data_IF_292869574256
#
_entry.id   IF_292869574256
#
_cell.length_a   1.000
_cell.length_b   1.000
_cell.length_c   1.000
_cell.angle_alpha   90.00
_cell.angle_beta   90.00
_cell.angle_gamma   90.00
#
_symmetry.space_group_name_H-M   'P 1'
#
loop_
_entity.id
_entity.type
_entity.pdbx_description
1 polymer ?
#
# COMPACT_ATOMS: atom_id res chain seq x y z
N UNK A 1 40.84 6.43 41.43
CA UNK A 1 39.55 6.32 40.30
C UNK A 1 40.89 6.71 39.32
N UNK A 2 40.60 5.32 38.70
CA UNK A 2 41.88 5.34 37.98
C UNK A 2 41.60 5.86 36.25
N UNK A 3 43.00 6.28 35.87
CA UNK A 3 42.94 6.80 34.21
C UNK A 3 42.07 6.89 33.47
N UNK A 4 42.18 4.74 33.33
CA UNK A 4 41.14 3.79 32.48
C UNK A 4 39.74 4.38 33.06
N UNK A 5 39.53 4.76 34.07
CA UNK A 5 38.12 5.36 34.33
C UNK A 5 37.59 6.34 33.66
N UNK A 6 38.58 7.42 33.61
CA UNK A 6 38.67 8.71 33.31
C UNK A 6 38.67 8.86 31.97
N UNK A 7 39.66 7.99 31.20
CA UNK A 7 39.68 7.82 30.03
C UNK A 7 38.15 7.09 28.75
N UNK A 8 37.75 6.45 29.63
CA UNK A 8 36.53 5.53 29.08
C UNK A 8 35.43 6.79 29.14
N UNK A 9 35.00 7.70 30.00
CA UNK A 9 34.24 8.15 30.43
C UNK A 9 34.27 9.67 29.72
N UNK A 10 35.43 9.87 29.26
CA UNK A 10 35.88 11.05 28.32
C UNK A 10 35.56 10.67 26.93
N UNK A 11 35.92 9.30 26.41
CA UNK A 11 35.62 8.73 25.13
C UNK A 11 33.72 8.84 25.26
N UNK A 12 33.26 8.09 26.00
CA UNK A 12 31.80 8.16 26.04
C UNK A 12 31.22 9.40 26.12
N UNK A 13 31.56 10.47 26.15
CA UNK A 13 31.17 11.97 26.69
C UNK A 13 31.74 12.65 25.02
N UNK A 14 32.84 12.53 24.45
CA UNK A 14 33.42 12.35 23.13
C UNK A 14 32.69 11.91 22.71
N UNK A 15 32.17 10.95 22.22
CA UNK A 15 31.21 9.98 21.30
C UNK A 15 30.06 10.76 21.49
N UNK A 16 29.03 11.17 22.14
CA UNK A 16 27.80 11.65 22.78
C UNK A 16 27.55 13.08 21.92
N UNK A 17 29.07 13.78 21.93
CA UNK A 17 29.28 14.97 21.63
C UNK A 17 28.95 15.59 20.19
N UNK A 18 29.35 14.14 19.03
CA UNK A 18 29.62 13.89 17.85
C UNK A 18 28.50 13.68 17.51
N UNK A 19 27.45 13.23 17.47
CA UNK A 19 26.00 12.62 17.03
C UNK A 19 25.60 14.41 16.44
N UNK A 20 25.08 14.60 15.40
CA UNK A 20 24.76 15.44 14.70
C UNK A 20 23.26 15.05 15.15
N UNK A 21 22.59 15.93 15.70
CA UNK A 21 21.19 15.99 16.16
C UNK A 21 20.27 16.24 15.15
N UNK A 22 18.88 16.02 14.73
CA UNK A 22 17.88 16.71 14.27
C UNK A 22 17.51 17.90 14.63
N UNK A 23 16.96 19.02 14.32
CA UNK A 23 17.16 20.41 14.71
C UNK A 23 15.52 20.34 15.83
N UNK A 24 15.37 20.66 16.88
CA UNK A 24 14.13 20.33 17.27
C UNK A 24 12.57 20.74 16.68
N UNK A 25 12.49 21.86 15.63
CA UNK A 25 11.43 22.14 15.13
C UNK A 25 11.50 21.02 13.90
N UNK A 26 12.20 20.54 13.50
CA UNK A 26 12.16 19.40 12.44
C UNK A 26 11.15 18.43 12.96
N UNK A 27 12.07 17.74 14.00
CA UNK A 27 11.81 16.76 14.77
C UNK A 27 10.05 16.85 14.98
N UNK A 28 9.70 18.04 15.82
CA UNK A 28 8.33 18.67 16.04
C UNK A 28 7.04 18.20 14.86
N UNK A 29 8.00 18.72 13.34
CA UNK A 29 7.55 18.59 11.93
C UNK A 29 7.17 17.12 11.78
N UNK A 30 8.32 16.56 12.02
CA UNK A 30 8.51 14.91 11.27
C UNK A 30 6.97 14.03 12.65
N UNK A 31 7.14 14.15 14.06
CA UNK A 31 6.45 13.59 14.81
C UNK A 31 4.68 13.68 14.53
N UNK A 32 4.45 15.22 14.03
CA UNK A 32 3.01 16.23 13.57
C UNK A 32 2.62 14.89 11.91
N UNK A 33 3.98 14.94 11.28
CA UNK A 33 3.32 14.97 10.14
C UNK A 33 3.00 12.75 10.14
N UNK A 34 4.08 11.93 10.78
CA UNK A 34 3.82 10.77 10.99
C UNK A 34 2.75 10.39 12.09
N UNK A 35 2.14 11.14 12.87
CA UNK A 35 0.70 11.75 13.59
C UNK A 35 -0.38 11.52 11.93
N UNK A 36 -0.06 12.13 11.43
CA UNK A 36 -1.41 13.08 10.63
C UNK A 36 -1.33 11.37 9.47
N UNK A 37 -0.62 11.23 8.88
CA UNK A 37 -0.05 10.11 8.29
C UNK A 37 -0.64 9.16 8.42
N UNK A 38 -0.65 8.40 9.88
CA UNK A 38 -0.89 7.53 10.24
C UNK A 38 -2.37 7.18 10.50
N UNK A 39 -3.16 8.55 10.62
CA UNK A 39 -4.46 8.89 10.94
C UNK A 39 -4.84 8.71 8.95
N UNK A 40 -4.47 9.55 8.53
CA UNK A 40 -5.29 9.69 7.01
C UNK A 40 -5.21 8.15 6.13
N UNK A 41 -3.62 7.33 6.63
CA UNK A 41 -3.26 6.37 5.68
C UNK A 41 -4.11 5.26 6.36
N UNK A 42 -4.46 5.12 7.85
CA UNK A 42 -5.48 4.27 8.19
C UNK A 42 -7.02 4.11 7.68
N UNK A 43 -7.50 5.41 7.61
CA UNK A 43 -8.26 5.62 7.15
C UNK A 43 -8.51 5.57 5.88
N UNK A 44 -7.88 6.54 5.35
CA UNK A 44 -8.18 5.78 3.58
C UNK A 44 -7.91 4.67 3.09
N UNK A 45 -6.93 4.15 3.75
CA UNK A 45 -6.45 2.66 3.04
C UNK A 45 -7.71 1.17 3.65
N UNK A 46 -8.42 1.94 4.57
CA UNK A 46 -9.29 0.98 5.11
C UNK A 46 -10.47 1.51 4.49
N UNK A 47 -11.04 2.58 3.78
CA UNK A 47 -12.10 3.21 2.77
C UNK A 47 -11.75 2.60 1.93
N UNK A 48 -10.91 2.77 1.07
CA UNK A 48 -10.43 2.04 -0.08
C UNK A 48 -10.58 0.55 -0.47
N UNK A 49 -9.86 -0.33 0.64
CA UNK A 49 -10.65 -1.48 0.95
C UNK A 49 -11.75 -2.17 0.79
N UNK A 50 -12.32 -1.81 1.62
CA UNK A 50 -14.06 -1.67 1.96
C UNK A 50 -15.10 -1.59 0.53
N UNK A 51 -14.47 0.12 0.33
CA UNK A 51 -15.31 0.47 -1.24
C UNK A 51 -15.12 -0.74 -2.39
N UNK A 52 -13.65 -0.87 -2.57
CA UNK A 52 -13.23 -1.88 -3.80
C UNK A 52 -13.90 -2.92 -3.82
N UNK A 53 -13.95 -3.59 -1.95
CA UNK A 53 -14.46 -5.37 -1.90
C UNK A 53 -15.97 -5.19 -1.65
N UNK A 54 -17.01 -3.80 -1.55
CA UNK A 54 -18.27 -4.13 -1.97
C UNK A 54 -18.98 -3.64 -3.02
N UNK A 55 -17.96 -3.35 -4.31
CA UNK A 55 -18.19 -2.77 -5.42
C UNK A 55 -18.22 -3.71 -6.14
N UNK A 56 -19.46 -4.79 -6.76
CA UNK A 56 -20.29 -5.34 -7.36
C UNK A 56 -18.70 -6.26 -8.95
N UNK A 57 -18.85 -5.23 -9.50
CA UNK A 57 -18.39 -4.77 -10.77
C UNK A 57 -16.96 -4.68 -10.31
N UNK A 58 -16.01 -3.75 -9.34
CA UNK A 58 -14.43 -3.51 -9.29
C UNK A 58 -13.97 -5.00 -8.46
N UNK A 59 -14.77 -5.58 -7.23
CA UNK A 59 -13.98 -6.79 -6.66
C UNK A 59 -13.42 -7.97 -8.10
N UNK A 60 -14.35 -7.98 -9.11
CA UNK A 60 -14.25 -9.16 -9.84
C UNK A 60 -12.77 -8.63 -10.81
N UNK A 61 -12.02 -7.71 -11.16
CA UNK A 61 -11.18 -7.24 -11.63
C UNK A 61 -9.81 -8.09 -10.48
N UNK A 62 -8.55 -8.05 -12.07
CA UNK A 62 -7.54 -8.73 -11.47
C UNK A 62 -6.72 -7.35 -10.89
N UNK A 63 -6.37 -6.75 -11.25
CA UNK A 63 -5.99 -5.29 -10.80
C UNK A 63 -6.64 -4.85 -9.17
N UNK A 64 -7.96 -5.03 -9.13
CA UNK A 64 -8.16 -4.34 -7.73
C UNK A 64 -7.46 -5.83 -6.81
N UNK A 65 -7.30 -6.95 -6.99
CA UNK A 65 -6.40 -7.40 -5.94
C UNK A 65 -5.30 -7.05 -5.53
N UNK A 66 -4.51 -6.40 -6.53
CA UNK A 66 -3.09 -6.03 -6.75
C UNK A 66 -3.04 -4.46 -5.81
N UNK A 67 -3.96 -3.79 -6.32
CA UNK A 67 -4.86 -2.47 -5.08
C UNK A 67 -4.67 -3.02 -3.77
N UNK A 68 -6.03 -4.05 -3.78
CA UNK A 68 -5.95 -4.32 -2.47
C UNK A 68 -5.14 -4.92 -1.77
N UNK A 69 -4.05 -5.60 -2.24
CA UNK A 69 -2.81 -5.92 -1.46
C UNK A 69 -2.24 -4.57 -1.39
N UNK A 70 -1.78 -3.85 -2.38
CA UNK A 70 -0.95 -2.36 -1.78
C UNK A 70 -2.07 -1.84 -0.98
N UNK A 71 -3.13 -1.32 -0.62
CA UNK A 71 -3.95 -1.06 0.91
C UNK A 71 -3.18 -1.64 1.61
N UNK A 72 -3.58 -3.24 1.93
CA UNK A 72 -2.75 -3.81 2.97
C UNK A 72 -1.87 -3.83 3.78
N UNK A 73 -0.71 -3.22 2.60
CA UNK A 73 1.18 -2.73 2.82
C UNK A 73 0.79 -1.52 3.43
N UNK A 74 -0.11 -0.91 3.20
CA UNK A 74 -0.12 0.53 3.24
C UNK A 74 -0.53 0.76 4.66
N UNK A 75 -2.06 0.31 4.94
CA UNK A 75 -2.53 -0.30 6.26
C UNK A 75 -1.53 -0.65 7.08
N UNK A 76 -0.82 -1.67 7.03
CA UNK A 76 0.56 -2.17 8.05
C UNK A 76 1.31 -1.34 8.50
N UNK A 77 1.77 -0.46 7.17
CA UNK A 77 3.00 0.69 7.53
C UNK A 77 2.07 1.58 8.34
N UNK A 78 0.81 2.34 7.63
CA UNK A 78 0.31 3.41 8.93
C UNK A 78 0.08 2.89 9.92
N UNK A 79 -0.41 1.85 10.19
CA UNK A 79 -0.84 1.48 11.79
C UNK A 79 -0.05 0.87 12.73
N UNK A 80 1.34 0.67 12.12
CA UNK A 80 2.72 0.32 13.03
C UNK A 80 3.85 1.28 13.04
N UNK A 81 4.27 1.78 11.61
CA UNK A 81 5.47 1.93 11.70
C UNK A 81 5.34 3.36 11.75
N UNK A 82 4.33 4.02 11.34
CA UNK A 82 3.96 5.53 11.45
C UNK A 82 3.47 5.85 12.81
N UNK A 83 3.24 5.28 14.01
CA UNK A 83 2.97 5.65 15.30
C UNK A 83 4.22 5.36 15.78
N UNK A 84 5.08 4.01 15.42
CA UNK A 84 6.32 4.17 16.25
C UNK A 84 7.38 5.38 15.56
N UNK A 85 7.31 5.30 14.47
CA UNK A 85 7.75 6.90 14.11
C UNK A 85 7.80 8.37 14.46
N UNK A 86 6.50 8.51 14.90
CA UNK A 86 5.98 9.37 15.66
C UNK A 86 6.64 9.52 16.94
N UNK A 87 6.73 8.42 17.79
CA UNK A 87 7.24 8.28 18.62
C UNK A 87 8.66 8.32 19.23
N UNK A 88 9.94 7.66 17.82
CA UNK A 88 11.22 8.25 18.08
C UNK A 88 11.07 9.59 17.39
N UNK A 89 10.55 10.35 16.98
CA UNK A 89 10.71 11.48 16.97
C UNK A 89 10.47 12.84 17.98
N UNK A 90 8.90 12.39 18.79
CA UNK A 90 9.09 12.86 19.89
C UNK A 90 9.56 12.97 21.26
N UNK A 91 10.28 11.51 21.59
CA UNK A 91 11.20 11.21 21.88
C UNK A 91 12.72 11.98 21.54
N UNK A 92 13.11 11.66 20.40
CA UNK A 92 14.27 11.99 19.90
C UNK A 92 14.99 11.11 20.38
N UNK A 93 14.53 9.54 20.00
CA UNK A 93 15.36 8.32 20.45
C UNK A 93 14.87 7.17 20.23
N UNK A 94 15.15 6.37 20.35
CA UNK A 94 14.68 4.40 20.30
C UNK A 94 14.86 3.79 21.78
N UNK A 95 13.13 4.21 22.20
CA UNK A 95 13.28 3.72 23.52
C UNK A 95 12.34 2.42 23.87
N UNK A 96 12.08 1.69 22.42
CA UNK A 96 11.34 0.64 22.92
C UNK A 96 11.96 -0.60 22.72
N UNK A 97 13.22 -0.50 22.97
CA UNK A 97 14.46 -1.82 22.91
C UNK A 97 14.36 -2.35 21.64
N UNK A 98 15.66 -3.11 21.54
CA UNK A 98 16.28 -3.76 20.00
C UNK A 98 15.41 -4.62 19.31
N UNK A 99 14.63 -5.49 19.88
CA UNK A 99 14.17 -6.00 19.39
C UNK A 99 12.68 -5.73 18.12
N UNK A 100 12.04 -4.62 18.97
CA UNK A 100 10.73 -4.08 18.08
C UNK A 100 11.75 -3.16 17.59
N UNK A 101 12.84 -2.51 17.56
CA UNK A 101 13.99 -1.66 16.58
C UNK A 101 13.87 -2.40 15.24
N UNK A 102 14.57 -3.76 15.46
CA UNK A 102 14.80 -4.39 14.24
C UNK A 102 13.90 -5.11 13.83
N UNK A 103 12.53 -5.23 14.01
CA UNK A 103 11.28 -5.42 13.62
C UNK A 103 10.42 -3.95 12.62
N UNK A 104 10.95 -2.75 13.60
CA UNK A 104 10.54 -1.43 12.75
C UNK A 104 11.07 -1.61 11.42
N UNK A 105 12.32 -1.66 11.43
CA UNK A 105 13.32 -1.95 9.58
C UNK A 105 12.98 -2.54 9.06
N UNK A 106 12.45 -4.50 10.09
CA UNK A 106 11.93 -5.20 9.06
C UNK A 106 10.72 -5.16 8.55
N UNK A 107 10.01 -4.19 8.88
CA UNK A 107 8.36 -4.17 8.19
C UNK A 107 9.02 -3.03 7.08
N UNK A 108 9.34 -1.63 8.19
CA UNK A 108 9.43 -0.52 7.09
C UNK A 108 9.97 -1.17 5.33
N UNK A 109 11.35 -2.17 5.60
CA UNK A 109 11.50 -2.00 4.29
C UNK A 109 10.84 -3.00 3.63
N UNK A 110 10.15 -4.14 4.09
CA UNK A 110 9.66 -5.39 3.59
C UNK A 110 8.18 -4.46 3.10
N UNK A 111 7.84 -3.89 3.74
CA UNK A 111 6.17 -3.12 3.47
C UNK A 111 6.73 -2.39 1.82
N UNK A 112 7.42 -1.71 2.05
CA UNK A 112 8.06 -0.57 0.86
C UNK A 112 8.43 -1.53 -0.71
N UNK A 113 8.70 -2.56 -0.30
CA UNK A 113 9.33 -3.52 -1.33
C UNK A 113 7.74 -4.32 -1.95
N UNK A 114 6.81 -4.88 -0.46
CA UNK A 114 5.82 -4.94 -0.98
C UNK A 114 4.91 -4.48 -1.76
N UNK A 115 4.94 -3.01 -1.77
CA UNK A 115 4.17 -1.72 -2.34
C UNK A 115 4.87 -1.31 -3.71
N UNK A 116 5.77 -1.83 -3.79
CA UNK A 116 6.79 -1.37 -5.38
C UNK A 116 6.45 -2.89 -5.92
N UNK A 117 6.45 -3.88 -5.68
CA UNK A 117 6.62 -5.39 -6.20
C UNK A 117 4.60 -5.40 -6.35
N UNK A 118 3.95 -5.43 -5.83
CA UNK A 118 2.70 -4.38 -6.21
C UNK A 118 2.44 -3.84 -7.52
N UNK A 119 3.05 -2.56 -7.55
CA UNK A 119 3.32 -1.68 -8.72
C UNK A 119 3.67 -2.37 -9.89
N UNK A 120 4.54 -3.05 -9.55
CA UNK A 120 4.99 -4.22 -10.76
C UNK A 120 4.04 -5.15 -11.05
N UNK A 121 3.38 -5.56 -10.39
CA UNK A 121 2.50 -6.56 -11.11
C UNK A 121 1.43 -5.56 -11.17
N UNK A 122 0.79 -4.59 -10.80
CA UNK A 122 -0.18 -4.17 -11.57
C UNK A 122 -0.21 -3.93 -12.92
N UNK A 123 1.48 -3.34 -13.24
CA UNK A 123 1.60 -2.93 -14.61
C UNK A 123 2.22 -4.10 -15.67
N UNK A 124 2.68 -4.68 -15.18
CA UNK A 124 2.30 -6.46 -16.04
C UNK A 124 1.20 -6.70 -16.06
N UNK A 125 0.37 -6.88 -15.13
CA UNK A 125 -1.46 -7.55 -15.32
C UNK A 125 -1.79 -6.18 -16.69
N UNK A 126 -1.41 -5.18 -16.88
CA UNK A 126 -1.60 -3.98 -17.46
C UNK A 126 -1.66 -4.34 -19.20
N UNK A 127 -0.14 -4.45 -19.02
CA UNK A 127 1.24 -4.79 -19.95
C UNK A 127 0.22 -5.89 -20.86
N UNK A 128 -0.06 -7.20 -20.21
CA UNK A 128 -0.60 -8.66 -20.71
C UNK A 128 -1.88 -8.36 -20.87
N UNK A 129 -2.66 -7.40 -20.28
CA UNK A 129 -4.08 -7.25 -20.77
C UNK A 129 -4.20 -7.00 -22.07
N UNK A 130 -3.30 -5.54 -22.46
CA UNK A 130 -3.07 -5.07 -23.98
C UNK A 130 -2.12 -5.47 -24.50
N UNK A 131 -1.26 -6.32 -24.52
CA UNK A 131 -0.20 -6.66 -25.61
C UNK A 131 -0.55 -8.12 -25.93
N UNK A 132 -1.13 -9.05 -25.09
CA UNK A 132 -1.05 -10.40 -24.63
C UNK A 132 -3.02 -10.79 -24.37
N UNK A 133 -4.16 -10.35 -25.02
CA UNK A 133 -5.01 -10.28 -24.67
C UNK A 133 -5.51 -12.06 -25.00
N UNK A 134 -5.13 -12.53 -25.18
CA UNK A 134 -5.40 -14.15 -26.07
C UNK A 134 -4.86 -15.21 -24.54
N UNK A 135 -3.66 -14.58 -23.86
CA UNK A 135 -2.67 -15.42 -23.00
C UNK A 135 -3.53 -14.69 -21.67
N UNK A 136 -4.17 -13.70 -21.39
CA UNK A 136 -4.63 -13.17 -20.03
C UNK A 136 -4.96 -14.15 -19.07
N UNK A 137 -6.33 -15.26 -19.90
CA UNK A 137 -7.04 -16.25 -19.18
C UNK A 137 -6.28 -17.21 -18.62
N UNK A 138 -5.11 -17.43 -18.97
CA UNK A 138 -4.11 -18.38 -18.87
C UNK A 138 -3.53 -18.24 -17.44
N UNK A 139 -2.81 -16.85 -17.73
CA UNK A 139 -1.94 -16.42 -16.82
C UNK A 139 -2.72 -15.94 -15.56
N UNK A 140 -3.95 -15.29 -15.44
CA UNK A 140 -5.04 -14.69 -14.34
C UNK A 140 -5.77 -15.48 -14.23
N UNK A 141 -5.58 -16.92 -13.70
CA UNK A 141 -6.11 -17.46 -13.25
C UNK A 141 -6.34 -17.18 -11.32
N UNK A 142 -7.68 -17.70 -10.68
CA UNK A 142 -7.67 -17.31 -9.11
C UNK A 142 -6.62 -17.52 -8.35
N UNK A 143 -6.34 -18.67 -8.88
CA UNK A 143 -4.93 -19.47 -8.03
C UNK A 143 -3.86 -18.86 -8.23
N UNK A 144 -3.55 -18.76 -9.60
CA UNK A 144 -1.96 -17.47 -9.91
C UNK A 144 -1.86 -16.34 -9.61
N UNK A 145 -3.05 -15.88 -9.10
CA UNK A 145 -3.54 -14.32 -8.52
C UNK A 145 -2.64 -14.74 -7.21
N UNK A 146 -3.50 -15.72 -6.37
CA UNK A 146 -3.17 -15.74 -5.18
C UNK A 146 -1.99 -16.03 -5.09
N UNK A 147 -1.27 -17.05 -6.16
CA UNK A 147 0.56 -17.82 -5.65
C UNK A 147 1.45 -16.31 -6.48
N UNK A 148 1.17 -15.18 -7.46
CA UNK A 148 1.92 -14.01 -7.24
C UNK A 148 1.46 -13.07 -6.13
N UNK A 149 0.58 -12.83 -5.48
CA UNK A 149 0.12 -12.15 -4.11
C UNK A 149 1.39 -13.07 -2.84
N UNK A 150 0.74 -14.28 -2.55
CA UNK A 150 1.78 -14.82 -1.84
C UNK A 150 3.62 -14.45 -2.36
N UNK A 151 4.15 -14.75 -3.77
CA UNK A 151 5.26 -14.47 -4.19
C UNK A 151 5.75 -13.37 -3.66
N UNK A 152 4.81 -11.86 -4.04
CA UNK A 152 5.14 -10.53 -3.78
C UNK A 152 5.45 -10.34 -1.89
N UNK A 153 4.76 -10.80 -1.54
CA UNK A 153 4.61 -10.18 0.51
C UNK A 153 6.30 -11.27 0.28
N UNK A 154 6.40 -13.15 0.03
CA UNK A 154 7.32 -13.80 0.55
C UNK A 154 8.78 -12.84 0.00
N UNK A 155 9.04 -12.58 -0.99
CA UNK A 155 9.87 -11.88 -1.76
C UNK A 155 10.47 -10.66 -1.20
N UNK A 156 9.96 -9.60 -0.98
CA UNK A 156 9.68 -8.59 -0.18
C UNK A 156 10.37 -8.58 1.27
N UNK A 157 9.70 -9.41 2.14
CA UNK A 157 10.00 -9.52 3.78
C UNK A 157 11.17 -10.67 3.13
N UNK A 158 11.26 -11.56 2.10
CA UNK A 158 12.53 -12.74 2.36
C UNK A 158 14.04 -12.03 2.44
N UNK A 159 13.63 -11.04 1.25
CA UNK A 159 14.93 -10.10 1.14
C UNK A 159 15.44 -9.28 2.45
N UNK A 160 14.53 -9.24 3.54
CA UNK A 160 14.73 -8.77 4.76
C UNK A 160 15.35 -9.45 5.81
N UNK A 161 15.25 -11.04 5.64
CA UNK A 161 15.62 -12.34 6.53
C UNK A 161 17.37 -12.03 7.13
N UNK A 162 18.27 -12.40 5.42
CA UNK A 162 19.62 -12.34 6.08
C UNK A 162 19.96 -10.94 7.04
N UNK A 163 19.53 -9.73 6.83
CA UNK A 163 19.75 -8.59 7.85
C UNK A 163 19.53 -8.86 9.08
N UNK A 164 18.09 -9.21 9.48
CA UNK A 164 17.67 -9.83 10.09
C UNK A 164 18.14 -10.28 11.29
N UNK A 165 18.85 -11.54 11.00
CA UNK A 165 19.24 -13.02 11.31
C UNK A 165 20.90 -12.25 11.68
N UNK A 166 21.28 -11.05 10.98
CA UNK A 166 22.85 -10.83 11.10
C UNK A 166 23.86 -11.49 10.39
N UNK A 167 22.90 -12.19 9.11
CA UNK A 167 24.11 -13.36 8.45
C UNK A 167 24.92 -11.90 7.27
N UNK A 168 24.18 -11.24 6.52
CA UNK A 168 24.24 -10.48 5.83
C UNK A 168 23.84 -8.96 6.07
N UNK A 169 25.05 -7.67 6.41
CA UNK A 169 24.76 -6.74 7.29
C UNK A 169 23.82 -7.01 8.65
N UNK A 170 23.11 -6.43 9.50
CA UNK A 170 22.57 -6.26 10.06
C UNK A 170 20.70 -5.36 10.55
N UNK A 171 19.88 -5.46 11.06
CA UNK A 171 19.16 -4.80 11.70
C UNK A 171 19.27 -3.86 12.41
N UNK A 172 19.28 -2.62 12.95
CA UNK A 172 19.74 -1.96 14.27
C UNK A 172 19.46 -0.50 14.27
N UNK A 173 19.96 0.21 15.56
CA UNK A 173 19.29 1.61 15.33
C UNK A 173 20.79 2.26 15.06
N UNK A 174 20.69 3.29 14.20
CA UNK A 174 21.37 4.42 14.15
C UNK A 174 21.55 5.74 14.66
N UNK A 175 22.34 5.93 16.08
CA UNK A 175 22.11 6.99 16.39
C UNK A 175 21.80 8.22 15.90
N UNK A 176 22.38 8.81 14.87
CA UNK A 176 22.56 10.22 14.13
C UNK A 176 21.18 9.98 13.75
N UNK A 177 20.23 9.41 13.43
CA UNK A 177 18.64 9.35 12.54
C UNK A 177 17.92 9.40 13.97
N UNK A 178 18.25 8.37 14.67
CA UNK A 178 17.32 7.77 15.85
C UNK A 178 16.35 6.77 15.24
N UNK A 179 16.89 6.26 13.85
CA UNK A 179 16.04 5.44 13.27
C UNK A 179 16.39 4.40 13.48
N UNK A 180 15.65 2.91 13.73
CA UNK A 180 16.45 1.36 13.31
C UNK A 180 16.24 1.39 11.51
N UNK A 181 17.59 1.05 11.11
CA UNK A 181 17.79 1.03 9.96
C UNK A 181 18.79 -0.21 9.34
N UNK A 182 19.35 -0.85 8.43
CA UNK A 182 19.88 -1.74 7.56
C UNK A 182 21.67 -1.25 8.23
N UNK A 183 22.68 -1.88 9.05
CA UNK A 183 23.70 -1.26 9.20
C UNK A 183 24.79 -2.38 8.52
N UNK A 184 25.84 -1.51 8.32
CA UNK A 184 27.06 -2.73 8.18
C UNK A 184 27.31 -3.60 9.24
N UNK A 185 27.83 -5.36 8.58
CA UNK A 185 28.31 -5.97 9.78
C UNK A 185 29.53 -6.43 9.29
N UNK A 186 30.38 -6.22 10.26
CA UNK A 186 31.89 -7.25 10.13
C UNK A 186 32.54 -6.23 8.04
N UNK A 187 32.07 -4.98 8.33
CA UNK A 187 32.26 -4.24 6.94
C UNK A 187 31.69 -4.93 5.74
N UNK A 188 30.66 -5.52 5.86
CA UNK A 188 29.51 -6.12 4.50
C UNK A 188 28.32 -4.83 4.72
N UNK A 189 27.78 -4.25 4.21
CA UNK A 189 26.44 -4.13 3.99
C UNK A 189 25.99 -4.46 2.77
N UNK A 190 24.68 -4.82 3.31
CA UNK A 190 23.71 -5.09 2.48
C UNK A 190 22.91 -4.16 1.30
N UNK A 191 22.91 -3.10 2.18
CA UNK A 191 22.32 -1.57 1.44
C UNK A 191 21.94 -1.41 -0.07
N UNK A 192 23.53 -1.37 -0.38
CA UNK A 192 23.30 -1.02 -1.91
C UNK A 192 22.80 -2.28 -2.66
N UNK A 193 22.87 -3.45 -2.56
CA UNK A 193 22.55 -4.94 -3.30
C UNK A 193 21.16 -4.50 -3.26
N UNK A 194 20.57 -4.46 -1.71
CA UNK A 194 19.31 -4.53 -1.36
C UNK A 194 18.21 -3.05 -2.00
N UNK A 195 19.07 -1.87 -2.29
CA UNK A 195 18.74 -0.94 -3.23
C UNK A 195 18.60 -1.46 -4.64
N UNK A 196 19.59 -2.23 -5.42
CA UNK A 196 19.43 -2.67 -6.86
C UNK A 196 18.17 -3.51 -7.02
N UNK A 197 18.73 -4.63 -6.20
CA UNK A 197 17.86 -5.29 -5.91
C UNK A 197 16.09 -5.33 -5.49
N UNK A 198 15.82 -4.48 -4.52
CA UNK A 198 14.59 -4.19 -3.81
C UNK A 198 13.28 -3.03 -4.63
N UNK A 199 14.54 -1.97 -5.44
CA UNK A 199 14.20 -0.96 -5.87
C UNK A 199 14.35 -0.46 -7.00
N UNK A 200 15.58 -0.16 -7.72
CA UNK A 200 16.07 0.34 -8.70
C UNK A 200 15.65 -0.88 -9.37
N UNK A 201 16.18 -2.18 -9.74
CA UNK A 201 15.43 -3.22 -10.48
C UNK A 201 13.63 -2.99 -11.13
N UNK A 202 13.05 -3.19 -9.99
CA UNK A 202 11.53 -2.95 -10.09
C UNK A 202 11.10 -1.72 -10.64
N UNK A 203 11.77 -0.75 -10.47
CA UNK A 203 11.78 0.83 -11.29
C UNK A 203 12.09 0.50 -12.73
N UNK A 204 12.75 0.04 -12.54
CA UNK A 204 13.67 -0.59 -14.43
C UNK A 204 12.31 -0.90 -15.22
N UNK A 205 11.58 -2.33 -14.49
CA UNK A 205 10.73 -3.11 -14.90
C UNK A 205 9.49 -2.24 -15.33
N UNK A 206 9.10 -1.45 -14.15
CA UNK A 206 8.35 -0.28 -14.51
C UNK A 206 7.81 0.53 -15.73
N UNK A 207 9.51 1.08 -15.96
CA UNK A 207 9.60 2.12 -17.02
C UNK A 207 9.71 1.37 -18.42
N UNK A 208 10.70 -0.03 -18.67
CA UNK A 208 10.46 -0.60 -19.34
C UNK A 208 8.84 -0.99 -19.77
N UNK A 209 8.12 -1.76 -19.07
CA UNK A 209 7.01 -2.00 -18.98
C UNK A 209 6.02 -0.90 -19.66
N UNK A 210 5.98 0.24 -19.11
CA UNK A 210 5.01 1.18 -19.61
C UNK A 210 5.28 1.71 -20.97
N UNK A 211 6.88 1.68 -21.74
CA UNK A 211 7.51 2.10 -22.95
C UNK A 211 6.67 1.03 -23.93
N UNK A 212 6.50 -0.14 -23.11
CA UNK A 212 6.20 -1.40 -24.51
C UNK A 212 4.63 -0.89 -24.80
N UNK A 213 3.97 -0.74 -23.24
CA UNK A 213 2.17 -0.17 -23.61
C UNK A 213 2.26 0.68 -24.37
N UNK A 214 2.96 1.58 -23.95
CA UNK A 214 2.92 3.07 -25.37
C UNK A 214 2.94 2.76 -26.47
N UNK A 215 4.13 2.37 -26.79
CA UNK A 215 4.00 1.60 -28.27
C UNK A 215 2.88 0.43 -28.76
N UNK A 216 2.62 -0.31 -28.50
CA UNK A 216 1.68 -1.11 -28.26
C UNK A 216 0.49 -0.55 -29.07
N UNK A 217 0.04 0.14 -27.74
CA UNK A 217 -1.23 1.49 -28.27
C UNK A 217 -0.65 2.44 -29.19
N UNK A 218 0.14 2.76 -29.67
CA UNK A 218 0.57 3.75 -31.22
C UNK A 218 0.41 2.33 -32.05
N UNK A 219 1.39 1.87 -31.71
CA UNK A 219 1.01 0.86 -33.20
C UNK A 219 -0.38 0.33 -33.55
N UNK A 220 -1.67 0.09 -32.33
CA UNK A 220 -2.50 -0.25 -32.70
C UNK A 220 -3.32 0.96 -33.26
N UNK A 221 -3.15 2.04 -33.15
CA UNK A 221 -3.97 3.00 -33.27
C UNK A 221 -3.52 3.55 -35.56
N UNK A 222 -2.54 3.24 -35.57
CA UNK A 222 -1.40 2.83 -36.72
C UNK A 222 -2.22 1.93 -38.09
N UNK A 223 -2.33 0.99 -37.09
CA UNK A 223 -3.16 -0.34 -38.12
C UNK A 223 -4.11 0.01 -38.52
N UNK A 224 -5.34 0.73 -37.30
CA UNK A 224 -6.37 1.10 -37.88
C UNK A 224 -6.65 2.14 -38.39
N UNK A 225 -5.96 3.15 -38.79
CA UNK A 225 -6.08 4.17 -39.78
C UNK A 225 -5.49 3.80 -41.09
N UNK A 226 -5.11 2.30 -41.35
CA UNK A 226 -4.80 2.40 -42.51
C UNK A 226 -6.09 1.10 -42.99
N UNK A 227 -6.84 0.52 -41.98
CA UNK A 227 -7.95 -0.25 -42.28
C UNK A 227 -9.48 -0.54 -41.47
N UNK A 228 -10.05 -0.57 -42.49
CA UNK A 228 -11.82 -0.16 -41.44
C UNK A 228 -12.11 -1.29 -40.58
N UNK A 229 -12.61 -0.70 -39.71
CA UNK A 229 -12.89 -1.49 -38.58
C UNK A 229 -13.35 -3.14 -38.69
N UNK A 230 -11.95 -3.87 -38.25
CA UNK A 230 -11.52 -5.31 -37.83
C UNK A 230 -10.91 -5.10 -36.33
N UNK A 231 -11.49 -4.25 -35.64
CA UNK A 231 -11.02 -4.75 -34.31
C UNK A 231 -12.22 -4.71 -32.84
N UNK A 232 -12.43 -5.99 -32.33
CA UNK A 232 -13.36 -5.88 -31.84
C UNK A 232 -13.29 -5.46 -30.15
N UNK A 233 -12.64 -5.10 -30.21
CA UNK A 233 -12.80 -3.74 -29.27
C UNK A 233 -13.64 -2.56 -29.34
N UNK A 234 -14.13 -1.97 -28.56
CA UNK A 234 -15.29 -0.90 -28.42
C UNK A 234 -13.98 0.42 -28.64
N UNK A 235 -14.45 1.73 -28.86
CA UNK A 235 -14.28 2.71 -28.40
C UNK A 235 -13.64 3.23 -26.78
N UNK A 236 -15.05 2.74 -26.55
CA UNK A 236 -15.25 2.49 -24.57
C UNK A 236 -14.27 2.04 -24.13
N UNK A 237 -14.11 0.86 -24.22
CA UNK A 237 -13.20 0.10 -23.94
C UNK A 237 -11.55 0.27 -24.23
N UNK A 238 -10.78 0.62 -25.22
CA UNK A 238 -9.72 1.47 -25.43
C UNK A 238 -9.89 2.57 -24.57
N UNK A 239 -10.50 3.30 -24.90
CA UNK A 239 -10.41 4.73 -23.81
C UNK A 239 -10.24 4.31 -22.13
N UNK A 240 -11.07 3.42 -21.96
CA UNK A 240 -10.75 2.47 -20.55
C UNK A 240 -9.84 2.39 -20.07
N UNK A 241 -9.04 1.33 -20.80
CA UNK A 241 -7.57 0.83 -20.48
C UNK A 241 -6.38 2.26 -20.63
N UNK A 242 -6.78 3.40 -21.14
CA UNK A 242 -5.93 4.49 -21.76
C UNK A 242 -5.87 4.71 -20.30
N UNK A 243 -7.16 5.34 -19.70
CA UNK A 243 -7.10 6.04 -18.55
C UNK A 243 -6.63 5.05 -16.94
N UNK A 244 -6.81 3.56 -17.29
CA UNK A 244 -6.24 2.91 -15.99
C UNK A 244 -4.70 2.65 -16.54
N UNK A 245 -4.17 2.32 -17.43
CA UNK A 245 -2.54 2.53 -17.49
C UNK A 245 -2.31 4.19 -16.92
N UNK A 246 -2.95 5.08 -17.37
CA UNK A 246 -2.24 6.16 -16.72
C UNK A 246 -2.60 6.56 -14.91
N UNK A 247 -3.60 6.28 -14.89
CA UNK A 247 -3.91 5.62 -12.87
C UNK A 247 -2.41 5.01 -12.47
N UNK A 248 -1.94 3.91 -13.11
CA UNK A 248 -1.31 3.40 -12.74
C UNK A 248 0.19 3.96 -12.95
N UNK A 249 0.45 4.29 -13.82
CA UNK A 249 1.85 5.54 -14.08
C UNK A 249 1.67 6.46 -13.07
N UNK A 250 0.31 7.68 -12.77
CA UNK A 250 0.43 8.73 -12.09
C UNK A 250 1.19 8.35 -10.55
N UNK A 251 0.50 6.43 -10.19
CA UNK A 251 0.40 6.23 -9.04
C UNK A 251 2.50 5.65 -8.53
N UNK A 252 2.56 5.08 -9.95
CA UNK A 252 4.20 5.11 -9.57
C UNK A 252 4.90 6.37 -9.66
N UNK A 253 4.97 7.29 -10.76
CA UNK A 253 5.41 8.89 -10.92
C UNK A 253 5.08 9.14 -9.61
N UNK A 254 4.20 9.39 -8.59
CA UNK A 254 3.48 9.62 -7.21
C UNK A 254 5.25 8.98 -6.43
N UNK A 255 4.90 7.47 -6.49
CA UNK A 255 5.85 6.75 -5.36
C UNK A 255 7.35 7.15 -5.55
N UNK A 256 7.40 7.72 -7.01
CA UNK A 256 8.87 8.18 -6.88
C UNK A 256 9.13 9.19 -7.04
N UNK A 257 8.24 10.09 -6.93
CA UNK A 257 8.57 11.51 -6.22
C UNK A 257 8.71 11.75 -4.94
N UNK A 258 8.07 10.57 -4.11
CA UNK A 258 8.12 10.56 -2.60
C UNK A 258 8.94 9.84 -2.04
N UNK A 259 9.92 8.70 -2.29
CA UNK A 259 10.25 7.94 -2.23
C UNK A 259 12.09 8.42 -2.90
N UNK A 260 11.59 8.28 -3.97
CA UNK A 260 13.37 8.84 -4.43
C UNK A 260 14.13 9.75 -3.63
N UNK A 261 13.86 11.28 -3.06
CA UNK A 261 14.63 11.98 -2.25
C UNK A 261 15.24 11.43 -1.08
N UNK A 262 14.62 10.37 -0.20
CA UNK A 262 15.17 9.83 0.78
C UNK A 262 16.52 8.55 0.23
N UNK A 263 16.13 8.17 -1.44
CA UNK A 263 17.31 7.43 -1.17
C UNK A 263 18.45 8.04 -1.72
N UNK A 264 17.85 9.21 -2.32
CA UNK A 264 19.34 10.28 -2.52
C UNK A 264 19.97 10.59 -1.23
N UNK A 265 19.13 10.80 -0.33
CA UNK A 265 20.08 11.60 0.89
C UNK A 265 20.49 10.50 2.11
N UNK A 266 20.17 9.19 1.73
CA UNK A 266 20.59 7.64 2.24
C UNK A 266 21.95 7.80 1.44
N UNK A 267 22.09 8.24 0.62
CA UNK A 267 23.29 7.59 -0.08
C UNK A 267 24.67 8.71 -0.12
N UNK A 268 23.97 9.78 -0.51
CA UNK A 268 24.87 10.94 -0.99
C UNK A 268 25.06 11.96 0.28
N UNK A 269 24.44 12.25 1.59
CA UNK A 269 24.69 12.59 2.76
C UNK A 269 24.82 11.67 3.85
N UNK A 270 25.99 10.84 4.09
CA UNK A 270 26.40 10.09 5.42
C UNK A 270 26.25 10.74 6.46
N UNK A 271 26.87 12.16 6.47
CA UNK A 271 27.17 12.73 7.70
C UNK A 271 25.88 13.14 8.25
N UNK A 272 24.78 13.79 7.80
CA UNK A 272 23.77 14.33 7.63
C UNK A 272 24.18 16.13 8.07
N UNK A 273 24.57 16.03 6.98
CA UNK A 273 25.25 17.55 6.72
C UNK A 273 23.89 18.89 6.48
N UNK A 274 22.81 17.92 5.84
CA UNK A 274 21.73 18.87 5.79
C UNK A 274 20.28 18.21 6.30
N UNK A 275 20.49 18.00 7.81
CA UNK A 275 19.12 17.84 8.14
C UNK A 275 17.76 18.05 8.30
N UNK A 276 17.58 19.51 7.73
CA UNK A 276 16.14 19.31 7.22
C UNK A 276 15.87 18.95 6.15
N UNK A 277 16.55 18.48 5.12
CA UNK A 277 16.02 17.49 3.31
C UNK A 277 16.21 16.07 3.99
N UNK A 278 17.15 15.49 4.90
CA UNK A 278 16.73 14.18 5.64
C UNK A 278 15.44 13.82 5.87
N UNK A 279 14.55 15.19 6.76
CA UNK A 279 13.40 15.01 7.35
C UNK A 279 12.20 14.94 6.28
N UNK A 280 12.68 16.02 5.48
CA UNK A 280 11.74 16.19 4.30
C UNK A 280 11.57 15.33 3.51
N UNK A 281 12.36 14.51 3.16
CA UNK A 281 12.85 13.03 2.24
C UNK A 281 12.18 12.16 3.14
N UNK A 282 12.64 12.38 4.45
CA UNK A 282 11.62 11.06 5.45
C UNK A 282 10.25 10.97 5.38
N UNK A 283 9.84 12.34 5.23
CA UNK A 283 8.29 12.79 5.01
C UNK A 283 7.66 12.77 3.93
N UNK A 284 8.54 12.81 2.88
CA UNK A 284 7.82 12.30 1.38
C UNK A 284 7.75 10.53 1.47
N UNK A 285 8.80 10.38 1.78
CA UNK A 285 9.03 8.66 1.77
C UNK A 285 7.88 8.39 2.30
N UNK A 286 6.98 8.86 3.72
CA UNK A 286 5.91 7.98 4.64
C UNK A 286 4.83 8.59 4.22
N UNK A 287 4.68 9.56 2.89
CA UNK A 287 3.53 10.58 2.47
C UNK A 287 2.92 9.17 1.19
N UNK A 288 3.96 8.45 0.77
CA UNK A 288 3.98 7.24 -0.84
C UNK A 288 2.58 6.12 0.05
N UNK A 289 2.56 6.00 1.28
CA UNK A 289 1.41 5.08 2.31
C UNK A 289 0.11 5.69 2.08
N UNK A 290 0.18 6.94 2.07
CA UNK A 290 -1.00 7.77 2.33
C UNK A 290 -1.80 8.56 0.98
N UNK A 291 -0.74 8.47 -0.13
CA UNK A 291 -1.37 9.25 -1.24
C UNK A 291 -1.75 8.43 -2.45
N UNK A 292 -1.82 7.25 -1.85
CA UNK A 292 -2.56 5.84 -2.97
C UNK A 292 -4.35 5.97 -3.07
N UNK A 293 -5.02 6.18 -1.71
CA UNK A 293 -6.70 6.80 -2.04
C UNK A 293 -6.82 8.50 -2.63
N UNK A 294 -6.45 8.82 -2.24
CA UNK A 294 -5.80 10.65 -2.64
C UNK A 294 -5.78 10.18 -4.82
N UNK A 295 -5.30 9.38 -4.70
CA UNK A 295 -4.70 9.34 -6.48
C UNK A 295 -6.18 8.67 -7.38
N UNK A 296 -6.38 7.44 -6.51
CA UNK A 296 -7.97 7.11 -6.25
C UNK A 296 -8.42 7.39 -6.68
N UNK A 297 -9.27 8.54 -5.96
CA UNK A 297 -9.98 9.35 -5.91
C UNK A 297 -10.18 10.28 -7.15
N UNK A 298 -9.01 10.84 -7.53
CA UNK A 298 -8.63 12.51 -8.44
C UNK A 298 -8.91 11.27 -9.83
N UNK A 299 -8.51 10.26 -10.17
CA UNK A 299 -7.97 10.15 -11.78
C UNK A 299 -9.03 8.87 -11.71
N UNK A 300 -9.57 7.93 -10.96
CA UNK A 300 -10.75 6.98 -11.33
C UNK A 300 -11.83 6.80 -11.34
N UNK A 301 -13.02 7.06 -12.05
CA UNK A 301 -13.97 6.97 -12.13
C UNK A 301 -14.91 6.19 -11.41
N UNK A 302 -14.43 5.05 -11.54
CA UNK A 302 -15.25 3.58 -11.08
C UNK A 302 -14.83 3.88 -9.61
N UNK A 303 -13.47 4.07 -9.15
CA UNK A 303 -13.10 4.02 -8.04
C UNK A 303 -14.04 4.84 -7.12
N UNK A 304 -14.06 6.20 -7.39
CA UNK A 304 -14.94 7.18 -6.95
C UNK A 304 -16.50 7.08 -6.82
N UNK A 305 -16.98 6.07 -7.80
CA UNK A 305 -18.81 5.55 -8.04
C UNK A 305 -18.36 4.43 -6.33
N UNK A 306 -17.47 3.37 -6.27
CA UNK A 306 -17.24 2.97 -5.19
C UNK A 306 -17.27 3.40 -4.00
N UNK A 307 -16.64 4.62 -3.56
CA UNK A 307 -16.40 5.47 -2.95
C UNK A 307 -17.89 6.09 -2.37
N UNK A 308 -18.57 6.61 -3.50
CA UNK A 308 -20.02 7.08 -3.42
C UNK A 308 -20.95 6.18 -2.76
N UNK A 309 -20.84 5.24 -3.38
CA UNK A 309 -21.97 4.13 -2.90
C UNK A 309 -22.01 3.74 -1.76
N UNK A 310 -20.07 3.24 -0.86
CA UNK A 310 -20.03 2.97 0.13
C UNK A 310 -20.76 4.00 0.99
N UNK A 311 -20.38 5.41 0.85
CA UNK A 311 -20.75 6.68 1.42
C UNK A 311 -22.54 6.41 1.84
N UNK A 312 -22.92 6.28 0.82
CA UNK A 312 -24.90 6.05 0.31
C UNK A 312 -25.19 4.89 1.38
N UNK A 313 -24.34 3.63 1.48
CA UNK A 313 -24.83 2.56 2.50
C UNK A 313 -24.35 3.12 3.29
N UNK A 314 -23.65 4.24 3.90
CA UNK A 314 -23.68 4.14 5.56
C UNK A 314 -24.25 5.38 6.12
N UNK A 315 -24.90 5.91 5.05
CA UNK A 315 -25.97 6.94 5.24
C UNK A 315 -27.30 6.40 5.32
N UNK A 316 -27.79 5.54 4.35
CA UNK A 316 -28.93 4.31 4.87
C UNK A 316 -28.98 3.92 5.86
N UNK A 317 -27.57 3.26 6.07
CA UNK A 317 -27.46 2.01 7.52
C UNK A 317 -27.70 2.97 8.87
N UNK A 318 -27.33 4.32 8.72
CA UNK A 318 -28.11 4.99 9.83
C UNK A 318 -28.97 5.33 9.79
N UNK A 319 -29.91 5.56 9.02
CA UNK A 319 -31.15 6.41 8.98
C UNK A 319 -32.27 5.14 9.51
N UNK A 320 -31.77 3.38 8.39
CA UNK A 320 -32.42 2.94 9.41
C UNK A 320 -32.49 2.02 10.99
N UNK A 321 -31.37 2.75 11.31
CA UNK A 321 -30.91 2.16 12.83
C UNK A 321 -31.71 3.43 13.90
N UNK A 322 -31.81 4.82 13.04
CA UNK A 322 -32.84 5.78 13.89
C UNK A 322 -34.56 5.20 13.93
N UNK A 323 -34.97 4.90 13.05
CA UNK A 323 -36.56 4.53 12.83
C UNK A 323 -36.81 3.26 13.46
N UNK A 324 -35.62 2.07 13.87
CA UNK A 324 -36.13 1.39 14.98
C UNK A 324 -36.55 1.34 15.85
N UNK A 325 -36.04 2.36 16.78
CA UNK A 325 -35.98 2.36 18.50
C UNK A 325 -36.76 3.67 18.77
N UNK A 326 -38.11 3.23 17.94
CA UNK A 326 -39.21 4.23 18.49
C UNK A 326 -40.84 4.40 18.03
N UNK A 327 -41.38 2.69 17.84
CA UNK A 327 -42.87 2.63 17.54
C UNK A 327 -42.87 0.85 18.00
N UNK A 328 -42.73 0.74 19.50
CA UNK A 328 -43.42 -0.66 20.06
C UNK A 328 -44.01 -0.48 21.46
N UNK A 329 -44.85 0.68 21.75
CA UNK A 329 -46.07 0.62 22.47
C UNK A 329 -47.03 -0.38 21.72
N UNK A 330 -47.27 -0.77 22.99
CA UNK A 330 -47.75 -2.17 22.66
C UNK A 330 -49.76 -1.77 22.95
N UNK A 331 -49.83 -2.48 22.17
CA UNK A 331 -52.11 -2.67 22.33
C UNK A 331 -52.08 -4.08 21.70
N UNK A 332 -52.47 -4.34 23.05
CA UNK A 332 -52.65 -6.16 23.10
C UNK A 332 -54.24 -6.20 23.01
N UNK A 333 -55.18 -6.31 22.69
CA UNK A 333 -56.87 -6.69 23.03
C UNK A 333 -56.89 -7.97 22.09
N UNK A 334 -57.50 -8.74 23.01
CA UNK A 334 -57.83 -10.32 23.45
C UNK A 334 -59.42 -10.53 22.61
N UNK A 335 -59.60 -10.84 21.30
CA UNK A 335 -60.41 -12.55 22.10
C UNK A 335 -60.61 -13.37 20.74
N UNK A 336 -60.78 -14.72 21.42
CA UNK A 336 -60.86 -15.91 20.73
C UNK A 336 -62.57 -16.53 20.83
N UNK A 337 -63.13 -17.34 20.18
CA UNK A 337 -62.94 -17.93 19.39
C UNK A 337 -63.48 -18.84 17.96
N UNK A 338 -63.35 -19.85 17.61
CA UNK A 338 -64.53 -20.78 17.06
C UNK A 338 -64.33 -20.31 15.27
N UNK A 339 -64.03 -21.35 14.10
CA UNK A 339 -64.94 -22.74 13.60
C UNK A 339 -64.14 -23.05 12.65
N UNK A 340 -64.34 -24.94 13.10
CA UNK A 340 -64.14 -25.95 11.61
C UNK A 340 -63.54 -25.63 10.32
N UNK A 341 -62.67 -26.84 9.72
CA UNK A 341 -63.05 -27.48 8.80
C UNK A 341 -62.79 -26.80 7.68
N UNK A 342 -62.02 -27.42 7.08
CA UNK A 342 -61.81 -28.62 6.06
C UNK A 342 -60.84 -29.19 5.42
N UNK A 343 -60.52 -30.33 5.13
CA UNK A 343 -59.64 -31.28 4.82
C UNK A 343 -59.79 -31.82 3.24
N UNK A 344 -58.73 -32.13 2.68
CA UNK A 344 -58.46 -33.21 1.30
C UNK A 344 -58.74 -31.90 -0.33
N UNK A 345 -58.32 -32.87 -1.20
CA UNK A 345 -57.63 -33.55 -1.62
C UNK A 345 -56.98 -32.87 -3.01
N UNK A 346 -55.64 -33.35 -2.87
CA UNK A 346 -54.60 -34.43 -3.38
C UNK A 346 -55.16 -34.17 -4.86
N UNK A 347 -54.38 -33.92 -5.57
CA UNK A 347 -53.63 -35.39 -6.89
C UNK A 347 -53.58 -34.54 -8.30
N UNK A 348 -51.87 -34.59 -8.79
CA UNK A 348 -51.19 -34.52 -9.96
C UNK A 348 -52.36 -34.64 -10.99
N UNK A 349 -51.64 -34.23 -11.98
CA UNK A 349 -51.27 -35.00 -13.56
C UNK A 349 -51.03 -34.14 -14.78
N UNK A 350 -49.39 -34.41 -15.55
CA UNK A 350 -48.93 -34.13 -16.18
C UNK A 350 -49.10 -33.52 -17.62
N UNK A 351 -48.80 -33.08 -18.40
CA UNK A 351 -48.13 -33.08 -19.58
C UNK A 351 -49.39 -33.15 -20.83
N UNK A 352 -49.74 -32.56 -21.84
CA UNK A 352 -49.17 -32.33 -23.45
C UNK A 352 -49.12 -31.38 -24.64
N UNK A 353 -48.03 -31.80 -25.27
CA UNK A 353 -48.16 -31.20 -26.67
C UNK A 353 -47.05 -30.11 -26.57
#
# INVERSE_FOLDING_TARGET
MSELSFDIYENITNMDQNITHYPPEATVLAAACACIFSVVGVVGNLVTTVALLMHPKLRGHVTTMFVLSLCVSDLLFCSINLPLTANRYIKQNWSLGPSLCQMFAFVFYGNEAVSLLSMVAITINRYTLIAYYDMYSQIYTTTKIWVQLLLIWLVSFGLMVPPLLGVWGQLGLDPSTFSCTILPKEGRSPKKCLFVVGFALPCVVIIVSYSCIYWRVRQSKRKLEGRSKLSGQTAKEKEEDSRLTTLMLTIFLCFLACFLPLMIMNVADDGITYPWLHIIASILAWASSVINPLIYAATNRQYRAAYANLLKFCKNSTVKKRTTWGSRTMANSSNSPHYADKRNHMKDKPADL
#
